data_IF_291019807569
#
_entry.id   IF_291019807569
#
_cell.length_a   1.000
_cell.length_b   1.000
_cell.length_c   1.000
_cell.angle_alpha   90.00
_cell.angle_beta   90.00
_cell.angle_gamma   90.00
#
_symmetry.space_group_name_H-M   'P 1'
#
loop_
_entity.id
_entity.type
_entity.pdbx_description
1 polymer ?
#
# COMPACT_ATOMS: atom_id res chain seq x y z
N UNK A 1 11.77 -16.49 -6.02
CA UNK A 1 10.28 -16.44 -5.41
C UNK A 1 9.91 -16.11 -7.18
N UNK A 2 9.14 -16.16 -7.46
CA UNK A 2 8.45 -16.15 -8.93
C UNK A 2 7.19 -15.57 -9.08
N UNK A 3 6.87 -14.41 -9.77
CA UNK A 3 6.03 -14.01 -9.91
C UNK A 3 5.06 -15.09 -10.41
N UNK A 4 4.37 -15.03 -10.28
CA UNK A 4 3.08 -16.03 -10.87
C UNK A 4 2.09 -15.69 -11.32
N UNK A 5 1.21 -16.29 -12.18
CA UNK A 5 -0.03 -16.24 -12.97
C UNK A 5 -1.29 -15.42 -12.10
N UNK A 6 -1.32 -16.15 -10.65
CA UNK A 6 -2.43 -16.03 -10.19
C UNK A 6 -2.26 -14.23 -9.47
N UNK A 7 -1.00 -14.09 -9.64
CA UNK A 7 -0.50 -12.48 -8.53
C UNK A 7 -0.68 -11.83 -9.99
N UNK A 8 -0.52 -11.88 -10.85
CA UNK A 8 -0.64 -11.23 -12.12
C UNK A 8 -2.85 -11.03 -12.33
N UNK A 9 -3.37 -12.03 -12.07
CA UNK A 9 -4.61 -11.99 -11.89
C UNK A 9 -5.33 -11.15 -10.76
N UNK A 10 -4.64 -10.75 -9.68
CA UNK A 10 -5.03 -9.83 -8.88
C UNK A 10 -5.62 -8.62 -9.57
N UNK A 11 -4.25 -8.02 -10.46
CA UNK A 11 -4.42 -6.82 -10.95
C UNK A 11 -5.08 -6.93 -11.63
N UNK A 12 -6.15 -7.98 -12.82
CA UNK A 12 -6.89 -8.39 -13.94
C UNK A 12 -8.23 -8.50 -12.92
N UNK A 13 -8.72 -8.67 -11.45
CA UNK A 13 -9.72 -9.03 -10.93
C UNK A 13 -9.77 -6.97 -10.04
N UNK A 14 -8.37 -6.54 -9.95
CA UNK A 14 -8.68 -5.05 -9.95
C UNK A 14 -8.92 -4.59 -10.78
N UNK A 15 -8.85 -4.75 -11.66
CA UNK A 15 -9.42 -4.00 -13.33
C UNK A 15 -10.59 -4.01 -13.22
N UNK A 16 -11.06 -5.68 -13.16
CA UNK A 16 -12.76 -6.15 -13.60
C UNK A 16 -13.64 -5.56 -12.31
N UNK A 17 -13.20 -5.54 -11.07
CA UNK A 17 -14.17 -5.31 -9.75
C UNK A 17 -13.92 -3.46 -10.26
N UNK A 18 -13.04 -2.81 -10.54
CA UNK A 18 -13.34 -0.82 -10.64
C UNK A 18 -13.72 -0.47 -11.82
N UNK A 19 -13.81 -1.51 -12.84
CA UNK A 19 -13.97 -0.84 -14.38
C UNK A 19 -15.76 0.17 -14.10
N UNK A 20 -16.24 -0.35 -13.32
CA UNK A 20 -17.90 0.58 -13.38
C UNK A 20 -17.54 2.07 -13.07
N UNK A 21 -16.11 2.37 -12.23
CA UNK A 21 -15.79 3.43 -11.71
C UNK A 21 -15.42 4.38 -12.77
N UNK A 22 -15.29 5.50 -12.34
CA UNK A 22 -14.41 6.67 -13.44
C UNK A 22 -12.98 6.07 -13.25
N UNK A 23 -12.18 7.14 -15.08
CA UNK A 23 -10.68 6.47 -14.59
C UNK A 23 -10.06 7.43 -13.71
N UNK A 24 -9.48 6.50 -13.34
CA UNK A 24 -8.11 6.98 -12.55
C UNK A 24 -6.94 7.46 -12.52
N UNK A 25 -6.06 8.18 -12.15
CA UNK A 25 -4.78 8.56 -13.10
C UNK A 25 -3.68 7.26 -13.22
N UNK A 26 -4.33 5.69 -12.47
CA UNK A 26 -3.26 4.86 -12.49
C UNK A 26 -4.18 3.73 -12.81
N UNK A 27 -4.13 3.02 -14.07
CA UNK A 27 -5.04 1.55 -14.39
C UNK A 27 -4.19 1.01 -14.87
N UNK A 28 -4.88 -0.53 -14.36
CA UNK A 28 -3.75 -1.83 -15.09
C UNK A 28 -4.81 -2.13 -16.24
N UNK A 29 -4.05 -2.08 -17.80
CA UNK A 29 -5.00 -2.47 -18.87
C UNK A 29 -4.43 -3.71 -19.26
N UNK A 30 -5.91 -4.56 -18.65
CA UNK A 30 -5.60 -6.39 -18.85
C UNK A 30 -4.94 -6.51 -20.31
N UNK A 31 -5.38 -5.98 -21.57
CA UNK A 31 -4.83 -6.62 -22.76
C UNK A 31 -3.45 -6.46 -22.71
N UNK A 32 -3.28 -5.27 -22.31
CA UNK A 32 -1.61 -5.30 -22.62
C UNK A 32 -0.47 -5.50 -21.35
N UNK A 33 -1.43 -5.97 -20.56
CA UNK A 33 -0.42 -6.37 -18.80
C UNK A 33 0.95 -4.98 -19.03
N UNK A 34 -0.03 -3.67 -18.48
CA UNK A 34 0.68 -2.90 -18.78
C UNK A 34 0.00 -1.69 -17.29
N UNK A 35 0.47 -0.90 -16.37
CA UNK A 35 0.00 0.08 -16.24
C UNK A 35 -0.02 1.27 -17.19
N UNK A 36 -0.97 1.93 -17.26
CA UNK A 36 -1.19 3.37 -17.70
C UNK A 36 -1.49 4.34 -17.24
N UNK A 37 -0.84 5.22 -17.39
CA UNK A 37 -0.85 6.36 -16.52
C UNK A 37 -2.12 7.24 -17.41
N UNK A 38 -3.40 7.56 -16.37
CA UNK A 38 -3.95 8.62 -17.16
C UNK A 38 -3.58 10.30 -16.20
N UNK A 39 -3.58 11.34 -17.15
CA UNK A 39 -3.85 12.28 -16.12
C UNK A 39 -4.96 12.84 -15.56
N UNK A 40 -5.05 13.64 -14.74
CA UNK A 40 -6.00 13.73 -13.79
C UNK A 40 -7.77 14.25 -14.75
N UNK A 41 -8.58 14.27 -15.09
CA UNK A 41 -9.53 15.05 -15.48
C UNK A 41 -9.63 15.56 -14.28
N UNK A 42 -10.20 17.27 -15.08
CA UNK A 42 -10.57 18.28 -14.13
C UNK A 42 -12.21 18.14 -13.15
N UNK A 43 -12.67 16.99 -13.56
CA UNK A 43 -14.00 16.22 -13.36
C UNK A 43 -13.98 15.84 -11.82
N UNK A 44 -12.69 15.87 -11.38
CA UNK A 44 -12.38 15.34 -9.98
C UNK A 44 -12.67 16.71 -8.96
N UNK A 45 -12.51 17.56 -8.88
CA UNK A 45 -12.32 18.78 -8.58
C UNK A 45 -13.37 19.35 -7.24
N UNK A 46 -15.05 18.76 -7.43
CA UNK A 46 -15.92 18.77 -6.99
C UNK A 46 -15.36 18.13 -5.41
N UNK A 47 -14.68 17.26 -5.89
CA UNK A 47 -14.53 16.09 -4.48
C UNK A 47 -13.86 16.22 -3.38
N UNK A 48 -12.97 17.19 -3.26
CA UNK A 48 -11.81 18.21 -2.19
C UNK A 48 -12.10 19.05 -1.64
N UNK A 49 -14.06 19.48 -1.47
CA UNK A 49 -14.53 19.96 -0.64
C UNK A 49 -15.25 19.87 0.27
N UNK A 50 -14.82 18.76 0.85
CA UNK A 50 -15.74 17.91 1.75
C UNK A 50 -14.75 17.71 3.25
N UNK A 51 -15.82 18.78 4.20
CA UNK A 51 -15.83 18.63 5.22
C UNK A 51 -15.06 18.99 6.11
N UNK A 52 -15.77 20.06 7.08
CA UNK A 52 -15.67 20.40 8.71
C UNK A 52 -16.87 20.44 9.51
N UNK A 53 -17.13 19.92 10.28
CA UNK A 53 -18.24 20.45 11.14
C UNK A 53 -17.64 19.74 12.75
N UNK A 54 -18.06 20.44 13.32
CA UNK A 54 -17.80 19.99 15.33
C UNK A 54 -18.96 19.21 15.94
N UNK A 55 -18.23 17.98 16.55
CA UNK A 55 -19.35 16.78 17.34
C UNK A 55 -18.57 16.62 18.69
N UNK A 56 -20.14 15.82 19.23
CA UNK A 56 -19.57 14.90 20.40
C UNK A 56 -18.58 13.58 20.51
N UNK A 57 -17.62 13.61 21.66
CA UNK A 57 -16.58 13.02 21.57
C UNK A 57 -16.60 11.53 20.56
N UNK A 58 -17.73 10.46 21.29
CA UNK A 58 -17.72 9.44 20.49
C UNK A 58 -17.93 9.45 18.92
N UNK A 59 -18.57 10.55 18.29
CA UNK A 59 -18.80 11.17 17.25
C UNK A 59 -17.27 11.43 16.80
N UNK A 60 -16.37 12.47 17.30
CA UNK A 60 -14.84 12.87 16.78
C UNK A 60 -14.53 12.05 16.81
N UNK A 61 -13.86 10.04 17.61
CA UNK A 61 -13.32 9.18 17.24
C UNK A 61 -13.53 8.67 16.21
N UNK A 62 -15.04 8.10 15.81
CA UNK A 62 -15.84 8.28 14.45
C UNK A 62 -14.78 8.99 13.45
N UNK A 63 -15.01 10.24 13.54
CA UNK A 63 -15.02 11.50 12.69
C UNK A 63 -13.47 11.49 12.54
N UNK A 64 -12.37 10.94 13.51
CA UNK A 64 -11.07 11.04 13.34
C UNK A 64 -10.68 9.96 12.21
N UNK A 65 -11.13 8.99 12.88
CA UNK A 65 -11.37 7.69 11.76
C UNK A 65 -11.49 8.15 10.63
N UNK A 66 -12.76 8.34 9.45
CA UNK A 66 -12.98 9.02 8.49
C UNK A 66 -12.16 10.03 8.16
N UNK A 67 -11.98 11.41 8.49
CA UNK A 67 -11.33 12.06 8.12
C UNK A 67 -9.98 11.77 8.21
N UNK A 68 -9.24 11.26 9.06
CA UNK A 68 -8.01 10.06 8.91
C UNK A 68 -7.80 9.90 7.52
N UNK A 69 -8.63 8.86 7.32
CA UNK A 69 -8.42 7.57 5.82
C UNK A 69 -8.84 8.76 4.98
N UNK A 70 -9.84 9.66 4.79
CA UNK A 70 -10.10 10.70 3.28
C UNK A 70 -8.83 11.48 3.32
N UNK A 71 -7.89 12.16 4.62
CA UNK A 71 -6.90 13.10 4.33
C UNK A 71 -5.76 11.72 3.70
N UNK A 72 -6.09 10.42 4.27
CA UNK A 72 -4.76 9.32 3.64
C UNK A 72 -5.30 9.52 2.15
N UNK A 73 -6.41 8.70 1.41
CA UNK A 73 -6.80 8.75 0.35
C UNK A 73 -6.38 9.99 -0.43
N UNK A 74 -6.67 11.06 -0.15
CA UNK A 74 -5.93 12.50 -0.90
C UNK A 74 -4.43 12.51 -1.07
N UNK A 75 -3.71 12.27 0.48
CA UNK A 75 -2.25 11.86 0.52
C UNK A 75 -1.94 10.97 -0.95
N UNK A 76 -2.44 10.19 -0.55
CA UNK A 76 -2.06 8.72 -2.08
C UNK A 76 -2.37 9.08 -3.01
N UNK A 77 -3.86 10.03 -3.38
CA UNK A 77 -4.06 10.28 -4.26
C UNK A 77 -3.06 11.26 -5.36
N UNK A 78 -2.97 12.54 -4.29
CA UNK A 78 -2.00 13.40 -4.51
C UNK A 78 -0.30 12.75 -4.94
N UNK A 79 0.05 12.12 -4.30
CA UNK A 79 1.15 11.15 -4.23
C UNK A 79 1.14 10.97 -5.89
N UNK A 80 -0.34 9.56 -5.94
CA UNK A 80 -0.07 8.91 -7.30
C UNK A 80 -0.48 10.11 -8.80
N UNK A 81 -1.06 10.90 -8.14
CA UNK A 81 -1.60 11.55 -9.15
C UNK A 81 -0.12 13.02 -10.29
N UNK A 82 0.35 13.29 -8.80
CA UNK A 82 1.96 14.03 -9.46
C UNK A 82 3.24 12.96 -9.95
N UNK A 83 3.23 11.62 -9.16
CA UNK A 83 4.56 10.93 -9.30
C UNK A 83 4.31 9.34 -10.49
N UNK A 84 2.61 8.89 -10.05
CA UNK A 84 2.16 8.11 -10.86
C UNK A 84 2.55 7.51 -12.11
N UNK A 85 3.27 8.69 -13.15
CA UNK A 85 3.67 8.05 -14.20
C UNK A 85 4.85 7.80 -14.54
N UNK A 86 5.78 8.26 -13.20
CA UNK A 86 7.14 7.35 -13.01
C UNK A 86 6.91 6.05 -12.58
N UNK A 87 6.41 5.77 -11.42
CA UNK A 87 5.86 4.61 -10.85
C UNK A 87 5.66 3.85 -12.27
N UNK A 88 4.64 3.71 -12.83
CA UNK A 88 3.96 3.17 -13.99
C UNK A 88 5.27 3.09 -15.07
N UNK A 89 5.79 4.06 -15.40
CA UNK A 89 7.00 3.63 -16.42
C UNK A 89 7.92 2.58 -15.58
N UNK A 90 8.42 3.34 -14.38
CA UNK A 90 9.23 2.08 -13.59
C UNK A 90 8.98 0.96 -13.51
N UNK A 91 7.47 0.48 -13.45
CA UNK A 91 6.89 -0.59 -13.14
C UNK A 91 6.64 -1.42 -14.30
N UNK A 92 6.40 -1.04 -15.83
CA UNK A 92 6.62 -1.81 -16.91
C UNK A 92 8.10 -1.98 -17.16
N UNK A 93 9.15 -0.92 -17.04
CA UNK A 93 10.47 -1.42 -17.44
C UNK A 93 11.14 -2.56 -16.56
N UNK A 94 10.34 -2.93 -15.11
CA UNK A 94 10.67 -3.80 -14.23
C UNK A 94 10.35 -4.85 -14.69
N UNK A 95 9.04 -5.04 -15.21
CA UNK A 95 8.16 -6.35 -15.81
C UNK A 95 9.01 -6.61 -17.30
N UNK A 96 9.34 -5.60 -18.02
CA UNK A 96 10.47 -6.17 -19.19
C UNK A 96 11.86 -6.77 -18.90
N UNK A 97 12.14 -5.70 -17.60
CA UNK A 97 13.64 -6.42 -17.03
C UNK A 97 13.33 -7.63 -16.79
N UNK A 98 12.54 -8.15 -15.51
CA UNK A 98 12.37 -9.58 -15.52
C UNK A 98 12.38 -10.43 -16.64
N UNK A 99 10.90 -10.13 -17.33
CA UNK A 99 11.00 -10.89 -18.44
C UNK A 99 12.10 -11.47 -18.98
N UNK A 100 13.16 -10.53 -19.07
CA UNK A 100 14.40 -10.41 -20.20
C UNK A 100 15.09 -11.35 -19.25
N UNK A 101 15.62 -11.09 -17.97
CA UNK A 101 16.32 -11.39 -16.94
C UNK A 101 16.20 -13.38 -16.64
N UNK A 102 14.79 -13.21 -16.03
CA UNK A 102 14.12 -14.44 -15.76
C UNK A 102 13.23 -15.43 -16.90
N UNK A 103 13.21 -14.67 -17.92
CA UNK A 103 12.51 -15.62 -18.63
C UNK A 103 12.45 -16.93 -18.70
N UNK A 104 13.93 -17.65 -18.69
CA UNK A 104 14.28 -19.08 -18.60
C UNK A 104 13.90 -19.86 -17.63
N UNK A 105 13.90 -19.00 -16.41
CA UNK A 105 13.38 -19.70 -14.98
C UNK A 105 12.31 -19.53 -14.22
N UNK A 106 11.57 -19.03 -15.22
CA UNK A 106 10.15 -18.53 -14.90
C UNK A 106 8.91 -19.66 -15.99
N UNK A 107 9.54 -20.25 -16.64
CA UNK A 107 9.01 -21.24 -17.57
C UNK A 107 9.11 -22.74 -16.61
N UNK A 108 10.17 -22.93 -16.39
CA UNK A 108 10.71 -24.42 -15.31
C UNK A 108 9.71 -24.26 -13.96
N UNK A 109 9.56 -23.48 -12.93
CA UNK A 109 9.67 -23.96 -12.01
C UNK A 109 7.94 -23.46 -11.09
N UNK A 110 6.57 -24.09 -12.28
CA UNK A 110 5.64 -23.83 -11.68
C UNK A 110 5.36 -25.26 -10.69
N UNK A 111 5.94 -25.85 -9.81
CA UNK A 111 5.57 -26.89 -8.94
C UNK A 111 4.08 -26.32 -8.43
N UNK A 112 3.31 -26.92 -8.73
CA UNK A 112 2.20 -26.66 -7.93
C UNK A 112 1.73 -26.94 -6.61
N UNK A 113 2.96 -26.46 -5.53
CA UNK A 113 3.20 -26.15 -4.27
C UNK A 113 2.21 -24.70 -4.17
N UNK A 114 1.35 -24.61 -3.40
CA UNK A 114 -0.11 -23.75 -3.62
C UNK A 114 0.73 -22.32 -3.38
N UNK A 115 0.41 -21.51 -4.57
CA UNK A 115 0.82 -20.41 -4.57
C UNK A 115 -0.02 -18.92 -3.64
N UNK A 116 0.56 -19.30 -2.36
CA UNK A 116 -0.17 -19.00 -1.06
C UNK A 116 -0.69 -17.02 -1.70
N UNK A 117 0.78 -16.63 -2.04
CA UNK A 117 0.81 -15.32 -2.29
C UNK A 117 -0.19 -14.71 -3.29
N UNK A 118 -0.03 -15.27 -4.52
CA UNK A 118 -0.94 -14.95 -5.22
C UNK A 118 -2.05 -15.13 -4.87
N UNK A 119 -2.85 -16.19 -3.72
CA UNK A 119 -4.14 -16.21 -3.41
C UNK A 119 -4.71 -14.97 -2.01
N UNK A 120 -3.26 -14.84 -1.36
CA UNK A 120 -3.34 -13.46 -0.36
C UNK A 120 -3.82 -12.05 -1.32
N UNK A 121 -2.50 -11.83 -2.31
CA UNK A 121 -3.14 -11.02 -3.25
C UNK A 121 -4.59 -10.93 -4.01
N UNK A 122 -5.42 -11.95 -4.38
CA UNK A 122 -6.97 -11.93 -4.85
C UNK A 122 -7.73 -11.59 -3.78
N UNK A 123 -7.18 -12.60 -2.02
CA UNK A 123 -7.94 -12.71 -1.72
C UNK A 123 -8.12 -10.87 -0.73
N UNK A 124 -7.06 -10.28 -1.07
CA UNK A 124 -6.73 -8.32 -0.36
C UNK A 124 -8.16 -7.96 -1.69
N UNK A 125 -7.95 -7.76 -2.88
CA UNK A 125 -8.91 -7.37 -3.75
C UNK A 125 -10.41 -7.94 -3.33
N UNK A 126 -10.58 -8.88 -3.17
CA UNK A 126 -11.99 -9.15 -2.96
C UNK A 126 -12.48 -8.32 -1.75
N UNK A 127 -11.28 -8.68 -0.28
CA UNK A 127 -12.08 -8.42 1.08
C UNK A 127 -11.96 -6.43 0.64
N UNK A 128 -11.18 -5.95 0.21
CA UNK A 128 -10.91 -4.35 -0.50
C UNK A 128 -12.73 -3.92 -0.88
N UNK A 129 -12.68 -4.32 -2.12
CA UNK A 129 -14.05 -4.27 -2.52
C UNK A 129 -15.33 -4.69 -1.66
N UNK A 130 -15.32 -5.94 -0.75
CA UNK A 130 -16.24 -6.00 0.03
C UNK A 130 -16.36 -5.31 1.16
N UNK A 131 -15.45 -5.10 2.07
CA UNK A 131 -15.39 -3.87 2.98
C UNK A 131 -15.96 -2.22 2.40
N UNK A 132 -15.71 -2.15 1.52
CA UNK A 132 -16.59 -1.09 1.56
C UNK A 132 -17.95 -0.87 0.99
N UNK A 133 -18.37 -2.45 0.89
CA UNK A 133 -19.91 -1.88 0.70
C UNK A 133 -20.24 -2.55 2.65
N UNK A 134 -19.53 -3.01 2.48
CA UNK A 134 -19.95 -3.21 4.48
C UNK A 134 -20.20 -1.94 5.14
N UNK A 135 -19.20 -1.08 4.83
CA UNK A 135 -18.79 0.05 5.44
C UNK A 135 -20.29 0.48 5.11
N UNK A 136 -20.44 1.33 3.88
CA UNK A 136 -21.72 1.63 3.52
C UNK A 136 -23.25 1.18 3.96
N UNK A 137 -23.38 -0.21 4.40
CA UNK A 137 -24.09 -0.72 4.67
C UNK A 137 -24.56 -0.54 5.91
N UNK A 138 -23.87 -0.96 7.04
CA UNK A 138 -23.87 -0.69 8.60
C UNK A 138 -23.35 0.73 8.87
N UNK A 139 -22.30 1.42 8.34
CA UNK A 139 -21.87 2.47 9.12
C UNK A 139 -23.22 3.82 8.33
N UNK A 140 -22.79 3.60 7.60
CA UNK A 140 -23.68 4.60 6.51
C UNK A 140 -25.14 4.74 6.54
N UNK A 141 -25.56 3.43 6.33
CA UNK A 141 -27.12 3.35 6.30
C UNK A 141 -27.90 3.07 7.24
N UNK A 142 -26.92 1.45 8.35
CA UNK A 142 -27.99 1.46 9.68
C UNK A 142 -27.65 2.15 10.60
N UNK A 143 -27.00 2.82 10.73
CA UNK A 143 -26.47 3.50 12.02
C UNK A 143 -26.48 4.96 12.19
N UNK A 144 -27.04 5.64 11.10
CA UNK A 144 -27.13 7.18 11.15
C UNK A 144 -26.02 8.19 11.24
N UNK A 145 -24.22 7.38 11.28
CA UNK A 145 -23.43 7.90 11.77
C UNK A 145 -22.85 8.91 10.31
N UNK A 146 -23.08 9.01 9.64
CA UNK A 146 -22.74 9.95 8.49
C UNK A 146 -22.88 11.26 8.45
N UNK A 147 -22.02 12.00 7.99
CA UNK A 147 -21.41 13.52 8.75
C UNK A 147 -22.79 13.97 8.40
N UNK A 148 -23.91 14.34 6.90
CA UNK A 148 -24.99 14.66 6.68
C UNK A 148 -26.09 14.01 7.62
N UNK A 149 -26.66 12.99 8.53
CA UNK A 149 -27.15 12.57 9.33
C UNK A 149 -26.96 13.67 10.60
N UNK A 150 -25.44 13.42 10.87
CA UNK A 150 -24.88 14.47 12.00
C UNK A 150 -25.49 15.97 11.82
N UNK A 151 -25.08 16.83 10.58
CA UNK A 151 -25.31 18.17 10.07
C UNK A 151 -26.82 18.64 10.70
N UNK A 152 -27.77 17.58 9.41
CA UNK A 152 -29.06 17.64 9.71
C UNK A 152 -29.53 17.60 11.18
N UNK A 153 -28.96 16.66 12.44
CA UNK A 153 -29.08 16.47 13.94
C UNK A 153 -29.34 17.78 14.15
N UNK A 154 -27.74 18.63 13.87
CA UNK A 154 -27.26 19.96 14.57
C UNK A 154 -28.05 20.68 14.28
N UNK A 155 -28.64 21.11 12.66
CA UNK A 155 -29.29 22.11 12.29
C UNK A 155 -30.39 22.00 13.37
N UNK A 156 -31.39 20.94 12.95
CA UNK A 156 -33.02 20.71 13.70
C UNK A 156 -32.68 21.08 15.14
N UNK A 157 -31.44 21.08 15.69
CA UNK A 157 -31.36 21.61 17.73
C UNK A 157 -31.09 22.77 17.05
N UNK A 158 -31.11 23.67 16.47
CA UNK A 158 -30.73 25.33 16.06
C UNK A 158 -32.11 25.84 15.59
N UNK A 159 -33.29 24.79 15.99
CA UNK A 159 -35.03 25.23 15.48
C UNK A 159 -34.56 25.71 14.04
N UNK A 160 -33.84 24.81 13.03
CA UNK A 160 -34.04 24.58 11.94
C UNK A 160 -35.07 23.99 11.03
N UNK A 161 -36.17 24.14 10.62
CA UNK A 161 -37.06 23.58 9.81
C UNK A 161 -36.59 23.37 8.52
N UNK A 162 -36.42 21.79 7.99
CA UNK A 162 -35.93 21.79 6.60
C UNK A 162 -37.39 21.44 5.88
N UNK A 163 -37.57 21.60 4.88
CA UNK A 163 -38.55 21.53 3.86
C UNK A 163 -38.50 19.97 3.12
N UNK A 164 -39.51 19.45 2.83
CA UNK A 164 -39.30 18.13 2.12
C UNK A 164 -38.02 18.12 1.10
N UNK A 165 -37.70 18.78 -0.12
CA UNK A 165 -36.63 18.95 -0.86
C UNK A 165 -34.83 18.85 -0.30
N UNK A 166 -34.92 19.54 1.24
CA UNK A 166 -34.02 19.61 1.45
C UNK A 166 -33.53 18.33 2.46
N UNK A 167 -34.66 17.58 2.39
CA UNK A 167 -34.26 16.33 3.16
C UNK A 167 -34.24 14.90 2.03
N UNK A 168 -34.95 15.23 0.71
CA UNK A 168 -34.78 14.34 -0.34
C UNK A 168 -33.18 14.80 -0.57
N UNK A 169 -32.77 15.88 -0.49
CA UNK A 169 -31.14 16.90 -1.45
C UNK A 169 -30.16 15.84 0.13
N UNK A 170 -30.12 15.97 1.28
CA UNK A 170 -29.47 15.18 2.30
C UNK A 170 -29.41 13.73 1.83
N UNK A 171 -30.93 13.26 1.26
CA UNK A 171 -30.58 11.48 1.31
C UNK A 171 -29.66 11.29 0.18
N UNK A 172 -29.58 12.08 -0.92
CA UNK A 172 -28.85 11.84 -2.23
C UNK A 172 -27.35 11.86 -2.16
N UNK A 173 -27.43 13.02 -1.02
CA UNK A 173 -25.77 13.00 -0.48
C UNK A 173 -25.46 12.45 -0.24
N UNK A 174 -25.90 11.44 0.72
CA UNK A 174 -26.17 10.26 1.79
C UNK A 174 -25.46 9.46 0.93
N UNK A 175 -26.46 9.29 -0.77
CA UNK A 175 -25.80 7.82 -1.08
C UNK A 175 -24.57 8.33 -2.18
N UNK A 176 -24.16 9.82 -2.24
CA UNK A 176 -22.92 9.77 -2.91
C UNK A 176 -21.95 9.74 -1.73
N UNK A 177 -22.26 9.01 -0.61
CA UNK A 177 -21.13 8.92 0.10
C UNK A 177 -20.47 7.27 -0.11
N UNK A 178 -20.91 6.75 -0.82
CA UNK A 178 -20.57 5.17 -1.89
C UNK A 178 -19.11 5.83 -2.33
N UNK A 179 -19.09 6.51 -3.53
CA UNK A 179 -18.00 7.28 -3.79
C UNK A 179 -16.81 7.06 -3.45
N UNK A 180 -16.38 7.84 -2.45
CA UNK A 180 -15.52 8.35 -1.92
C UNK A 180 -15.13 6.67 -1.00
N UNK A 181 -16.08 6.19 -0.33
CA UNK A 181 -15.33 4.79 0.08
C UNK A 181 -14.67 3.87 -0.88
N UNK A 182 -15.51 3.68 -2.15
CA UNK A 182 -14.64 2.77 -3.46
C UNK A 182 -13.51 3.31 -3.81
N UNK A 183 -13.35 4.68 -3.68
CA UNK A 183 -12.46 5.48 -4.57
C UNK A 183 -11.12 4.97 -3.56
N UNK A 184 -11.53 5.25 -2.18
CA UNK A 184 -10.41 4.98 -1.26
C UNK A 184 -10.12 3.18 -1.10
N UNK A 185 -10.96 2.52 -1.12
CA UNK A 185 -10.48 0.79 -1.24
C UNK A 185 -10.15 0.63 -2.61
N UNK A 186 -10.18 0.98 -4.08
CA UNK A 186 -9.42 1.48 -4.87
C UNK A 186 -7.92 1.78 -4.86
N UNK A 187 -7.47 3.07 -4.35
CA UNK A 187 -6.54 3.49 -4.03
C UNK A 187 -5.54 2.68 -3.09
N UNK A 188 -6.13 2.19 -2.12
CA UNK A 188 -5.35 1.36 -1.29
C UNK A 188 -5.32 -0.06 -2.09
N UNK A 189 -6.07 -0.82 -2.45
CA UNK A 189 -5.76 -1.67 -3.38
C UNK A 189 -4.73 -1.97 -4.46
N UNK A 190 -4.61 -1.12 -5.32
CA UNK A 190 -3.53 -0.77 -6.27
C UNK A 190 -2.22 -0.24 -6.08
N UNK A 191 -2.38 0.68 -4.48
CA UNK A 191 -0.63 0.53 -4.27
C UNK A 191 -0.45 -0.90 -3.26
N UNK A 192 -1.19 -1.97 -2.67
CA UNK A 192 -1.21 -2.96 -2.08
C UNK A 192 -0.24 -3.99 -3.30
N UNK A 193 -1.57 -3.92 -4.45
CA UNK A 193 -0.97 -5.24 -5.43
C UNK A 193 0.10 -4.59 -6.38
N UNK A 194 0.17 -3.32 -6.53
CA UNK A 194 1.45 -2.93 -7.78
C UNK A 194 2.65 -3.02 -6.38
N UNK A 195 2.80 -2.29 -5.49
CA UNK A 195 4.15 -2.93 -4.55
C UNK A 195 4.45 -4.09 -4.05
N UNK A 196 3.63 -4.91 -4.49
CA UNK A 196 3.88 -6.03 -3.93
C UNK A 196 4.40 -6.71 -5.00
N UNK A 197 3.84 -6.91 -6.18
CA UNK A 197 4.33 -7.21 -7.52
C UNK A 197 5.25 -7.08 -7.62
N UNK A 198 5.66 -5.46 -7.39
CA UNK A 198 6.96 -4.89 -8.11
C UNK A 198 7.84 -5.28 -6.71
N UNK A 199 8.04 -5.52 -5.79
CA UNK A 199 9.07 -6.58 -5.22
C UNK A 199 9.55 -7.70 -5.59
N UNK A 200 8.44 -8.27 -5.70
CA UNK A 200 8.32 -10.04 -6.10
C UNK A 200 9.76 -9.90 -7.62
N UNK A 201 9.07 -9.04 -8.44
CA UNK A 201 9.90 -9.06 -9.57
C UNK A 201 11.35 -8.58 -8.93
N UNK A 202 11.39 -7.43 -8.46
CA UNK A 202 12.71 -7.36 -8.27
C UNK A 202 13.68 -8.34 -7.25
N UNK A 203 12.67 -8.71 -6.47
CA UNK A 203 13.83 -9.89 -6.10
C UNK A 203 14.08 -11.00 -7.01
N UNK A 204 13.57 -11.54 -7.66
CA UNK A 204 13.34 -12.06 -8.90
C UNK A 204 14.33 -11.94 -9.80
N UNK A 205 14.54 -10.55 -9.90
CA UNK A 205 15.86 -10.06 -10.80
C UNK A 205 17.15 -10.52 -9.94
N UNK A 206 16.85 -10.20 -8.83
CA UNK A 206 18.24 -9.92 -7.79
C UNK A 206 18.58 -11.99 -7.38
N UNK A 207 17.57 -12.60 -7.62
CA UNK A 207 18.34 -13.77 -7.04
C UNK A 207 18.58 -14.36 -8.53
N UNK A 208 17.96 -14.32 -9.50
CA UNK A 208 18.45 -14.97 -10.76
C UNK A 208 19.71 -14.06 -10.96
N UNK A 209 20.13 -12.93 -10.84
CA UNK A 209 21.30 -12.20 -11.05
C UNK A 209 22.54 -12.98 -9.71
N UNK A 210 22.12 -13.15 -8.80
CA UNK A 210 22.56 -13.81 -7.48
C UNK A 210 23.54 -15.29 -7.85
N UNK A 211 22.32 -15.88 -8.64
CA UNK A 211 22.52 -17.56 -8.90
C UNK A 211 23.52 -17.42 -10.31
N UNK A 212 23.44 -17.12 -11.17
CA UNK A 212 24.37 -16.72 -12.07
C UNK A 212 25.08 -15.71 -12.20
N UNK A 213 25.52 -15.16 -11.34
CA UNK A 213 26.72 -13.97 -10.78
C UNK A 213 28.25 -14.95 -11.09
N UNK A 214 28.10 -15.94 -10.31
CA UNK A 214 28.92 -16.74 -9.50
C UNK A 214 29.55 -17.40 -11.25
N UNK A 215 28.61 -18.09 -12.35
CA UNK A 215 29.08 -18.35 -13.04
C UNK A 215 30.20 -17.22 -14.41
N UNK A 216 28.85 -15.74 -14.14
CA UNK A 216 29.52 -14.80 -14.90
C UNK A 216 31.16 -13.86 -14.69
N UNK A 217 31.05 -13.78 -13.19
CA UNK A 217 32.05 -13.44 -12.87
C UNK A 217 33.37 -14.31 -12.89
N UNK A 218 33.02 -15.66 -12.81
CA UNK A 218 34.15 -16.85 -13.10
C UNK A 218 34.70 -17.22 -14.26
N UNK A 219 34.10 -16.72 -15.17
CA UNK A 219 34.42 -17.08 -17.15
C UNK A 219 35.51 -16.15 -17.31
N UNK A 220 35.99 -15.73 -16.50
CA UNK A 220 36.97 -14.50 -17.13
C UNK A 220 37.13 -13.49 -18.10
N UNK A 221 35.79 -14.06 -19.11
CA UNK A 221 35.36 -12.82 -20.22
C UNK A 221 35.06 -11.90 -19.99
N UNK A 222 35.44 -10.96 -20.17
CA UNK A 222 35.28 -9.23 -19.59
C UNK A 222 33.98 -8.95 -20.36
N UNK A 223 33.35 -9.10 -21.63
CA UNK A 223 31.96 -8.84 -22.52
C UNK A 223 30.95 -9.50 -21.46
N UNK A 224 31.13 -10.85 -21.28
CA UNK A 224 30.13 -11.87 -20.35
C UNK A 224 30.35 -10.61 -19.17
N UNK A 225 31.36 -10.62 -18.01
CA UNK A 225 30.97 -9.83 -17.12
C UNK A 225 30.18 -8.09 -17.12
N UNK A 226 30.65 -7.62 -18.36
CA UNK A 226 30.02 -6.29 -18.30
C UNK A 226 28.85 -6.39 -18.59
N UNK A 227 28.42 -7.43 -19.86
CA UNK A 227 26.38 -7.54 -19.97
C UNK A 227 25.89 -7.68 -18.79
N UNK A 228 26.69 -8.97 -18.09
CA UNK A 228 25.85 -9.18 -16.47
C UNK A 228 25.93 -7.56 -15.37
N UNK A 229 27.03 -7.16 -15.12
CA UNK A 229 26.49 -5.89 -14.72
C UNK A 229 26.18 -4.43 -15.19
N UNK A 230 25.52 -4.68 -16.50
CA UNK A 230 24.74 -3.82 -17.08
C UNK A 230 23.24 -4.06 -16.88
N UNK A 231 23.25 -5.23 -16.32
CA UNK A 231 21.76 -5.96 -16.91
C UNK A 231 21.39 -5.77 -14.62
N UNK A 232 22.72 -5.75 -14.01
CA UNK A 232 22.50 -5.18 -12.75
C UNK A 232 22.35 -3.53 -12.80
N UNK A 233 23.25 -2.67 -13.50
CA UNK A 233 23.02 -1.70 -13.19
C UNK A 233 21.58 -1.10 -13.27
N UNK A 234 21.16 -1.76 -15.02
CA UNK A 234 19.54 -1.55 -15.43
C UNK A 234 18.26 -1.45 -14.13
N UNK A 235 18.81 -2.25 -13.35
CA UNK A 235 17.87 -2.73 -11.98
C UNK A 235 17.94 -1.43 -11.37
N UNK A 236 19.71 -1.29 -11.01
CA UNK A 236 19.70 0.21 -10.24
C UNK A 236 19.12 1.44 -10.77
N UNK A 237 19.47 1.73 -11.96
CA UNK A 237 18.57 2.49 -12.49
C UNK A 237 16.83 2.81 -12.29
N UNK A 238 16.24 1.65 -12.41
CA UNK A 238 14.84 1.52 -12.16
C UNK A 238 14.31 1.72 -10.78
N UNK A 239 15.18 1.41 -9.52
CA UNK A 239 14.81 1.87 -8.32
C UNK A 239 15.38 3.53 -8.33
N UNK A 240 15.88 3.78 -8.62
CA UNK A 240 16.30 5.53 -8.94
C UNK A 240 15.27 6.00 -9.11
N UNK A 241 14.96 5.42 -10.56
CA UNK A 241 13.66 6.11 -11.16
C UNK A 241 11.99 6.58 -10.63
N UNK A 242 12.69 5.10 -9.90
CA UNK A 242 10.97 4.61 -9.12
C UNK A 242 11.05 5.31 -8.10
N UNK A 243 12.53 6.31 -6.84
CA UNK A 243 12.49 6.62 -5.79
C UNK A 243 11.60 7.83 -5.19
N UNK A 244 11.52 8.59 -6.46
CA UNK A 244 10.61 10.08 -6.43
C UNK A 244 9.12 9.35 -6.13
N UNK A 245 9.15 8.27 -6.46
CA UNK A 245 7.25 7.66 -5.72
C UNK A 245 7.50 6.91 -4.68
N UNK A 246 8.23 6.08 -4.70
CA UNK A 246 8.74 4.98 -3.64
C UNK A 246 9.01 5.32 -2.40
N UNK A 247 9.93 6.28 -1.98
CA UNK A 247 9.97 6.77 -0.94
C UNK A 247 8.96 7.52 0.14
N UNK A 248 8.35 8.75 -0.93
CA UNK A 248 7.51 9.04 0.52
C UNK A 248 6.07 8.37 0.32
N UNK A 249 6.21 7.31 -0.99
CA UNK A 249 4.57 6.01 -0.89
C UNK A 249 5.03 5.76 0.88
N UNK A 250 6.85 4.80 0.72
CA UNK A 250 6.67 4.06 2.05
C UNK A 250 6.37 5.05 3.46
N UNK A 251 6.75 6.05 3.33
CA UNK A 251 6.68 6.86 4.74
C UNK A 251 5.59 7.23 4.75
N UNK A 252 4.49 7.20 3.77
CA UNK A 252 3.24 7.47 4.01
C UNK A 252 2.38 6.54 4.54
N UNK A 253 2.42 5.57 3.84
CA UNK A 253 1.96 4.20 4.47
C UNK A 253 2.08 3.58 5.54
N UNK A 254 3.64 3.36 5.54
CA UNK A 254 4.36 3.17 7.03
C UNK A 254 3.59 3.44 8.35
N UNK A 255 3.58 5.25 8.18
CA UNK A 255 2.87 5.76 9.31
C UNK A 255 1.82 5.71 9.70
N UNK A 256 0.42 5.83 8.26
CA UNK A 256 -1.25 5.45 8.19
C UNK A 256 -1.22 4.15 8.80
N UNK A 257 -0.76 3.15 8.54
CA UNK A 257 -0.58 1.88 8.52
C UNK A 257 -0.64 1.80 10.21
N UNK A 258 0.82 2.28 10.76
CA UNK A 258 0.99 2.48 11.91
C UNK A 258 -0.30 3.11 13.21
N UNK A 259 -0.78 4.46 12.59
CA UNK A 259 -1.41 4.95 12.85
C UNK A 259 -3.31 4.29 12.99
N UNK A 260 -3.28 3.82 12.03
CA UNK A 260 -4.80 2.80 11.70
C UNK A 260 -4.58 1.71 12.55
N UNK A 261 -3.38 0.78 12.80
CA UNK A 261 -3.65 -0.77 13.14
C UNK A 261 -3.36 0.06 14.51
N UNK A 262 -2.84 0.89 15.53
CA UNK A 262 -2.91 1.50 16.93
C UNK A 262 -4.69 1.32 16.77
N UNK A 263 -5.64 2.00 16.58
CA UNK A 263 -6.51 2.76 16.32
C UNK A 263 -7.93 1.67 16.28
N UNK A 264 -7.57 0.67 15.43
CA UNK A 264 -8.25 0.24 15.05
C UNK A 264 -8.10 -1.38 16.66
N UNK A 265 -6.85 -1.92 16.87
CA UNK A 265 -6.98 -2.66 17.94
C UNK A 265 -7.64 -1.91 18.86
N UNK A 266 -7.37 -0.71 19.43
CA UNK A 266 -7.63 0.15 20.84
C UNK A 266 -8.75 0.10 20.56
N UNK A 267 -9.91 0.38 19.44
CA UNK A 267 -11.16 0.26 19.04
C UNK A 267 -11.59 -1.21 19.64
N UNK A 268 -10.96 -1.94 19.21
CA UNK A 268 -11.89 -3.64 19.05
C UNK A 268 -11.48 -4.04 20.33
N UNK A 269 -10.29 -3.57 21.36
CA UNK A 269 -9.87 -4.14 22.50
C UNK A 269 -11.07 -3.34 23.96
N UNK A 270 -11.23 -1.79 23.93
CA UNK A 270 -11.68 -1.25 24.88
C UNK A 270 -12.95 -0.71 24.62
N UNK A 271 -13.74 -0.28 23.26
CA UNK A 271 -14.82 -0.15 22.82
C UNK A 271 -15.86 -0.66 22.13
N UNK A 272 -15.94 -2.59 23.18
CA UNK A 272 -17.00 -3.13 22.90
C UNK A 272 -17.81 -2.76 24.13
N UNK A 273 -19.18 -2.93 23.49
CA UNK A 273 -20.49 -2.71 23.98
C UNK A 273 -20.88 -1.02 24.26
N UNK A 274 -19.72 0.14 23.55
CA UNK A 274 -20.14 1.17 23.62
C UNK A 274 -20.52 2.02 21.83
N UNK A 275 -19.36 1.36 21.04
CA UNK A 275 -20.33 1.40 19.83
C UNK A 275 -21.07 0.05 19.39
N UNK A 276 -21.92 0.88 18.35
CA UNK A 276 -23.06 0.45 17.50
C UNK A 276 -22.73 -1.53 17.55
N UNK A 277 -23.48 -2.07 17.92
CA UNK A 277 -23.11 -3.52 17.25
C UNK A 277 -23.24 -3.77 15.95
N UNK A 278 -23.94 -2.78 15.05
CA UNK A 278 -24.07 -2.86 13.32
C UNK A 278 -22.10 -2.49 12.98
N UNK A 279 -21.69 -1.92 13.38
CA UNK A 279 -20.25 -1.05 12.98
C UNK A 279 -18.83 -2.04 13.76
N UNK A 280 -19.17 -2.51 15.05
CA UNK A 280 -18.48 -2.82 15.53
C UNK A 280 -17.60 -3.97 14.79
N UNK A 281 -18.15 -5.30 14.72
CA UNK A 281 -17.59 -5.83 13.13
C UNK A 281 -16.23 -5.84 12.89
N UNK A 282 -16.71 -4.29 11.81
CA UNK A 282 -15.54 -3.76 11.27
C UNK A 282 -14.37 -3.57 11.41
N UNK A 283 -13.77 -3.09 12.88
CA UNK A 283 -12.87 -2.60 13.24
C UNK A 283 -11.66 -3.89 13.49
N UNK A 284 -12.25 -5.18 13.96
CA UNK A 284 -11.39 -6.38 14.29
C UNK A 284 -11.11 -6.94 12.96
N UNK A 285 -11.69 -6.55 12.01
CA UNK A 285 -12.00 -7.23 10.60
C UNK A 285 -10.80 -6.27 9.74
N UNK A 286 -10.89 -5.16 10.11
CA UNK A 286 -9.74 -4.12 9.45
C UNK A 286 -8.36 -4.33 10.01
N UNK A 287 -8.26 -4.48 11.60
CA UNK A 287 -7.35 -4.76 12.32
C UNK A 287 -6.28 -5.65 11.71
N UNK A 288 -7.03 -6.91 12.06
CA UNK A 288 -6.50 -8.18 11.18
C UNK A 288 -5.99 -8.19 9.39
N UNK A 289 -6.86 -7.03 8.89
CA UNK A 289 -6.40 -6.98 7.56
C UNK A 289 -5.18 -6.45 7.07
N UNK A 290 -5.44 -4.73 7.84
CA UNK A 290 -4.10 -4.32 7.96
C UNK A 290 -2.68 -5.15 8.59
N UNK A 291 -3.02 -5.50 9.62
CA UNK A 291 -1.80 -6.75 10.43
C UNK A 291 -1.26 -7.66 9.12
N UNK A 292 -2.30 -8.14 8.79
CA UNK A 292 -1.93 -9.24 7.56
C UNK A 292 -1.42 -8.27 6.41
N UNK A 293 -1.64 -6.79 5.94
CA UNK A 293 -0.89 -6.37 4.96
C UNK A 293 0.02 -5.75 5.35
N UNK A 294 0.56 -5.58 6.69
CA UNK A 294 1.88 -5.57 7.30
C UNK A 294 2.60 -6.72 7.30
N UNK A 295 2.28 -7.58 7.37
CA UNK A 295 3.11 -8.82 7.58
C UNK A 295 3.47 -9.30 6.01
N UNK A 296 2.38 -9.09 4.87
CA UNK A 296 2.87 -9.54 3.53
C UNK A 296 4.37 -8.17 3.30
N UNK A 297 3.84 -6.91 3.10
CA UNK A 297 4.42 -5.98 2.33
C UNK A 297 5.75 -5.46 2.92
N UNK A 298 6.11 -5.30 4.66
CA UNK A 298 7.15 -4.84 5.37
C UNK A 298 8.32 -6.20 5.24
N UNK A 299 7.87 -7.13 5.20
CA UNK A 299 9.05 -8.31 4.95
C UNK A 299 9.75 -8.38 3.11
N UNK A 300 8.63 -7.76 2.64
CA UNK A 300 9.32 -7.85 1.02
C UNK A 300 10.34 -6.62 0.98
N UNK A 301 9.84 -5.32 1.37
CA UNK A 301 10.73 -4.33 1.40
C UNK A 301 11.94 -4.29 1.93
N UNK A 302 12.13 -5.31 3.26
CA UNK A 302 13.72 -5.96 4.10
C UNK A 302 13.69 -7.03 2.98
N UNK A 303 13.81 -7.94 2.70
CA UNK A 303 14.23 -9.14 1.65
C UNK A 303 14.86 -8.08 0.75
N UNK A 304 14.58 -7.59 0.02
CA UNK A 304 14.94 -6.44 -1.22
C UNK A 304 16.29 -6.45 -0.93
N UNK A 305 16.26 -5.41 0.09
CA UNK A 305 17.88 -4.92 0.86
C UNK A 305 18.88 -6.00 1.23
N UNK A 306 18.05 -7.01 1.95
CA UNK A 306 19.28 -7.95 2.08
C UNK A 306 19.81 -8.85 1.03
N UNK A 307 18.77 -9.45 -0.04
CA UNK A 307 19.27 -10.16 -0.85
C UNK A 307 20.16 -9.48 -1.83
N UNK A 308 20.16 -8.02 -1.87
CA UNK A 308 21.16 -7.21 -2.33
C UNK A 308 22.14 -6.93 -1.67
N UNK A 309 22.52 -6.71 -0.44
CA UNK A 309 23.29 -6.91 0.77
C UNK A 309 24.22 -8.39 0.20
N UNK A 310 23.21 -9.35 0.48
CA UNK A 310 24.19 -11.16 -0.17
C UNK A 310 24.91 -11.19 -1.30
N UNK A 311 24.01 -10.38 -2.36
CA UNK A 311 24.92 -10.29 -3.50
C UNK A 311 26.12 -9.49 -3.65
N UNK A 312 25.69 -8.23 -3.16
CA UNK A 312 27.22 -7.64 -3.38
C UNK A 312 28.39 -7.88 -2.27
N UNK A 313 27.62 -9.23 -1.09
CA UNK A 313 28.91 -9.48 -0.17
C UNK A 313 29.14 -11.34 -1.19
N UNK A 314 28.70 -11.78 -2.09
CA UNK A 314 29.28 -12.50 -3.17
C UNK A 314 30.00 -12.21 -4.26
N UNK A 315 30.11 -11.11 -4.81
CA UNK A 315 30.60 -10.36 -5.36
C UNK A 315 32.06 -10.16 -5.11
N UNK A 316 32.34 -9.78 -3.93
CA UNK A 316 34.01 -9.40 -3.23
C UNK A 316 34.91 -10.69 -3.12
N UNK A 317 34.51 -11.84 -3.01
CA UNK A 317 35.31 -13.21 -2.86
C UNK A 317 35.73 -13.55 -4.45
N UNK A 318 34.94 -13.17 -5.43
CA UNK A 318 35.11 -13.37 -6.70
C UNK A 318 36.10 -12.34 -7.59
N UNK A 319 36.10 -11.61 -6.78
CA UNK A 319 37.28 -9.95 -7.23
C UNK A 319 38.85 -11.13 -7.40
N UNK A 320 38.69 -12.22 -6.02
CA UNK A 320 40.25 -12.81 -6.17
C UNK A 320 40.82 -13.60 -7.29
N UNK A 321 39.69 -14.00 -8.08
CA UNK A 321 40.23 -15.22 -8.94
C UNK A 321 40.14 -14.40 -10.74
N UNK A 322 40.34 -12.86 -10.80
CA UNK A 322 39.87 -12.32 -11.70
C UNK A 322 40.95 -11.68 -12.49
N UNK A 323 41.82 -12.11 -13.57
CA UNK A 323 43.14 -11.26 -14.01
C UNK A 323 42.94 -9.36 -14.18
N UNK A 324 41.22 -8.75 -14.21
CA UNK A 324 41.30 -7.35 -14.16
C UNK A 324 40.74 -7.18 -13.05
N UNK A 325 41.15 -7.63 -11.69
CA UNK A 325 40.57 -7.10 -10.29
C UNK A 325 40.83 -5.48 -10.24
N UNK A 326 41.69 -4.53 -10.53
CA UNK A 326 41.38 -3.65 -10.64
C UNK A 326 40.28 -3.05 -11.53
N UNK A 327 40.07 -3.09 -12.38
CA UNK A 327 38.64 -2.73 -13.60
C UNK A 327 37.41 -3.37 -12.25
N UNK A 328 37.56 -4.44 -12.10
CA UNK A 328 35.99 -5.20 -11.61
C UNK A 328 35.72 -4.61 -10.46
N UNK A 329 36.91 -4.38 -9.12
CA UNK A 329 36.79 -3.78 -7.98
C UNK A 329 36.19 -2.03 -7.92
N UNK A 330 36.83 -1.34 -9.01
CA UNK A 330 36.27 0.16 -9.80
C UNK A 330 35.07 -0.22 -10.43
N UNK A 331 34.60 -0.86 -11.03
CA UNK A 331 33.07 -1.38 -11.32
C UNK A 331 32.53 -1.77 -10.42
N UNK A 332 32.73 -2.82 -9.38
CA UNK A 332 31.84 -3.02 -8.14
C UNK A 332 31.36 -1.71 -7.32
N UNK A 333 32.74 -1.39 -6.79
CA UNK A 333 32.77 0.09 -6.04
C UNK A 333 31.54 1.14 -6.53
N UNK A 334 31.34 1.28 -7.73
CA UNK A 334 30.50 1.99 -8.27
C UNK A 334 28.95 1.52 -8.16
N UNK A 335 28.81 0.20 -8.12
CA UNK A 335 27.34 -0.20 -8.43
C UNK A 335 26.91 -0.25 -6.39
N UNK A 336 25.82 0.66 -6.32
CA UNK A 336 25.15 1.37 -5.00
C UNK A 336 24.36 0.00 -4.70
N UNK A 337 24.20 -0.34 -3.38
CA UNK A 337 23.43 -1.76 -3.26
C UNK A 337 21.65 -0.61 -3.19
N UNK A 338 20.96 -1.47 -3.56
CA UNK A 338 19.36 -1.16 -3.73
C UNK A 338 18.91 -1.11 -2.89
N UNK A 339 18.95 -0.36 -2.24
CA UNK A 339 17.87 -0.35 -1.19
C UNK A 339 16.31 0.89 -0.88
N UNK A 340 15.51 0.31 -0.41
CA UNK A 340 13.92 1.24 -0.33
C UNK A 340 14.32 2.14 1.00
N UNK A 341 13.85 3.33 0.72
CA UNK A 341 13.75 4.79 1.88
C UNK A 341 12.46 4.97 2.18
N UNK A 342 12.20 5.13 3.19
CA UNK A 342 10.73 6.37 3.56
C UNK A 342 11.65 7.62 3.80
N UNK A 343 10.99 8.41 3.09
CA UNK A 343 11.43 9.71 3.00
C UNK A 343 10.05 10.97 2.82
N UNK A 344 10.39 12.00 2.98
CA UNK A 344 9.22 12.72 2.55
C UNK A 344 10.14 14.32 1.48
N UNK A 345 9.62 14.50 0.72
CA UNK A 345 10.46 15.90 -0.24
C UNK A 345 12.01 15.68 -0.47
N UNK A 346 12.04 14.54 -0.80
CA UNK A 346 13.62 14.00 -1.33
C UNK A 346 14.83 13.70 -0.01
N UNK A 347 14.24 13.97 1.59
CA UNK A 347 14.96 13.75 2.57
C UNK A 347 14.95 12.27 2.71
N UNK A 348 15.76 11.11 3.22
CA UNK A 348 15.47 10.39 3.72
C UNK A 348 15.65 9.96 5.28
N UNK A 349 14.22 9.60 5.41
CA UNK A 349 14.52 9.59 6.98
C UNK A 349 14.50 8.18 7.73
N UNK A 350 14.28 7.36 6.70
CA UNK A 350 14.75 5.63 7.52
C UNK A 350 15.07 4.56 6.42
N UNK A 351 15.99 3.54 6.49
CA UNK A 351 16.25 2.97 5.29
C UNK A 351 15.54 1.75 5.47
N UNK A 352 14.65 1.07 5.21
CA UNK A 352 13.74 -0.45 5.05
C UNK A 352 15.34 -1.71 5.36
N UNK A 353 15.26 -1.90 6.90
CA UNK A 353 16.15 -3.02 6.96
C UNK A 353 15.52 -3.91 7.82
N UNK A 354 16.44 -5.27 8.55
CA UNK A 354 15.75 -5.98 9.29
C UNK A 354 14.93 -5.47 10.57
N UNK A 355 15.45 -4.37 11.02
CA UNK A 355 14.85 -4.22 12.68
C UNK A 355 13.83 -2.94 12.16
N UNK A 356 13.63 -2.61 10.96
CA UNK A 356 12.35 -1.88 10.67
C UNK A 356 11.10 -2.84 11.00
N UNK A 357 11.17 -4.02 10.51
CA UNK A 357 10.15 -5.00 10.30
C UNK A 357 9.75 -5.04 11.77
N UNK A 358 11.02 -5.29 12.59
CA UNK A 358 10.61 -5.80 14.25
C UNK A 358 10.65 -4.35 15.13
N UNK A 359 11.10 -2.93 14.93
CA UNK A 359 10.68 -1.98 15.51
C UNK A 359 9.12 -1.48 15.03
N UNK A 360 8.97 -1.65 14.01
CA UNK A 360 7.10 -1.24 13.34
C UNK A 360 6.18 -2.20 14.18
N UNK A 361 6.28 -3.51 14.12
CA UNK A 361 5.21 -4.60 15.12
C UNK A 361 5.39 -4.21 16.67
N UNK A 362 6.82 -3.88 16.75
CA UNK A 362 6.58 -3.62 18.19
C UNK A 362 6.43 -2.07 18.38
N UNK A 363 6.45 -0.85 17.95
CA UNK A 363 5.43 0.41 17.89
C UNK A 363 4.39 0.38 17.84
N UNK A 364 3.32 -0.63 17.12
CA UNK A 364 2.17 -1.30 17.09
C UNK A 364 1.65 -1.58 18.52
N UNK A 365 2.25 -2.64 18.86
CA UNK A 365 2.14 -3.09 20.39
C UNK A 365 1.56 -2.03 20.94
N UNK A 366 3.70 -1.66 21.51
CA UNK A 366 3.53 -0.77 22.23
C UNK A 366 2.77 0.21 22.40
N UNK A 367 2.26 1.09 21.60
CA UNK A 367 0.89 2.17 21.24
C UNK A 367 -0.16 1.85 21.57
N UNK A 368 -0.40 0.17 20.95
CA UNK A 368 -1.63 0.09 21.53
C UNK A 368 -2.17 -0.04 22.61
N UNK A 369 -0.83 -0.91 23.25
CA UNK A 369 -1.09 -1.34 24.76
C UNK A 369 -1.36 0.30 25.60
N UNK A 370 -0.02 1.16 25.18
CA UNK A 370 -0.18 2.66 26.48
C UNK A 370 -1.92 2.94 25.89
N UNK A 371 -2.15 3.38 24.97
CA UNK A 371 -3.66 3.54 24.04
C UNK A 371 -4.69 3.03 25.60
N UNK A 372 -4.55 1.67 25.60
CA UNK A 372 -5.41 0.65 26.33
C UNK A 372 -4.94 1.53 27.72
N UNK A 373 -3.80 1.20 28.26
CA UNK A 373 -3.89 1.45 29.63
C UNK A 373 -4.41 3.36 29.80
N UNK A 374 -4.24 3.82 28.68
CA UNK A 374 -4.40 5.11 29.53
C UNK A 374 -6.20 5.52 29.74
N UNK A 375 -7.06 4.76 28.78
CA UNK A 375 -8.54 4.65 28.96
C UNK A 375 -9.25 3.64 30.12
N UNK A 376 -9.96 5.01 30.50
CA UNK A 376 -10.49 4.88 32.00
C UNK A 376 -12.08 4.37 31.79
N UNK A 377 -12.45 3.21 31.67
CA UNK A 377 -14.04 2.65 31.35
C UNK A 377 -14.93 3.15 32.29
N UNK A 378 -14.64 3.90 33.94
CA UNK A 378 -15.72 4.29 34.46
C UNK A 378 -16.08 5.69 33.74
N UNK A 379 -14.77 6.64 32.88
CA UNK A 379 -15.42 7.77 32.22
C UNK A 379 -16.32 7.64 31.31
N UNK A 380 -16.38 6.69 30.54
CA UNK A 380 -17.02 6.35 29.28
C UNK A 380 -18.44 6.22 29.54
N UNK A 381 -19.05 5.48 30.41
CA UNK A 381 -20.51 5.00 31.01
C UNK A 381 -21.11 5.90 31.29
N UNK A 382 -20.39 7.38 32.15
CA UNK A 382 -21.61 8.66 32.77
C UNK A 382 -21.32 9.32 31.29
N UNK A 383 -20.83 9.47 30.01
CA UNK A 383 -21.15 9.72 29.34
C UNK A 383 -22.08 9.40 28.16
N UNK A 384 -22.69 8.55 27.92
CA UNK A 384 -23.33 7.53 27.01
C UNK A 384 -25.02 8.09 28.32
N UNK A 385 -24.98 8.34 29.21
CA UNK A 385 -26.32 8.06 30.09
C UNK A 385 -26.94 9.96 30.48
N UNK A 386 -26.34 10.73 29.56
CA UNK A 386 -26.49 12.13 29.24
C UNK A 386 -26.84 12.20 27.92
#
# INVERSE_FOLDING_TARGET
>A
MVVTSLMWKSLDRFSQYFDIFWKNPVEWDIKTQTLVFTPISRKLIPWMLYGFAHLKLTKVVIILCWSGQVVFALVLETLVALKGMSACYAFNCLSALARKICGRTILQKSTAFTDLKGIMLNLIVIVMCSYSFNIYIFAIISSNVNPYSQLHSLLVTKGWSFPLPAKFSLFFLRLTLIIPLFQTSRIICIIICISAISAYLALECILTISKTGMYYMSSGNRVIVDKYLRDYASLQLLFEISDEFITPSVAVVMFITMWVSVLFNFISLNLYGIIPPSIFPNFPVAAFFVGGCVRLLVPLLVDLYEECMVLQARWKPLLGGCGDKKYLKRKLRSLRSVAVYGGILGYNLYKCKRSTKMNFVGAIISYTISASLSFNAEHAHKFDLN
#
